data_IF_718009043418
#
_entry.id   IF_718009043418
#
_cell.length_a   1.000
_cell.length_b   1.000
_cell.length_c   1.000
_cell.angle_alpha   90.00
_cell.angle_beta   90.00
_cell.angle_gamma   90.00
#
_symmetry.space_group_name_H-M   'P 1'
#
loop_
_entity.id
_entity.type
_entity.pdbx_description
1 polymer ?
#
# COMPACT_ATOMS: atom_id res chain seq x y z
N UNK A 1 19.93 9.43 -9.94
CA UNK A 1 19.41 9.38 -8.02
C UNK A 1 19.97 7.21 -8.34
N UNK A 2 21.71 6.48 -7.92
CA UNK A 2 21.37 5.59 -7.75
C UNK A 2 20.79 4.74 -6.81
N UNK A 3 20.50 4.11 -6.96
CA UNK A 3 19.42 3.31 -5.86
C UNK A 3 20.05 1.74 -6.10
N UNK A 4 20.83 0.57 -5.19
CA UNK A 4 20.98 0.00 -4.97
C UNK A 4 20.30 -0.85 -3.79
N UNK A 5 20.68 -1.81 -3.81
CA UNK A 5 19.57 -3.02 -2.99
C UNK A 5 20.16 -3.98 -2.30
N UNK A 6 19.92 -4.38 -1.02
CA UNK A 6 20.61 -5.01 0.07
C UNK A 6 19.67 -6.08 0.62
N UNK A 7 20.49 -6.78 0.92
CA UNK A 7 19.28 -8.06 1.64
C UNK A 7 20.17 -7.88 3.01
N UNK A 8 19.28 -8.59 4.01
CA UNK A 8 19.69 -8.52 4.99
C UNK A 8 18.48 -9.55 5.76
N UNK A 9 19.49 -10.50 6.47
CA UNK A 9 18.61 -11.79 7.28
C UNK A 9 18.46 -11.41 9.00
N UNK A 10 17.59 -11.76 9.31
CA UNK A 10 17.01 -11.85 10.79
C UNK A 10 16.07 -12.73 11.00
N UNK A 11 16.13 -13.46 11.89
CA UNK A 11 15.01 -15.06 12.72
C UNK A 11 14.73 -15.57 11.10
N UNK A 12 15.65 -16.26 10.61
CA UNK A 12 14.91 -16.50 9.35
C UNK A 12 14.07 -15.82 7.75
N UNK A 13 13.89 -14.39 8.07
CA UNK A 13 13.35 -13.67 7.34
C UNK A 13 14.26 -13.02 6.54
N UNK A 14 13.84 -12.66 5.06
CA UNK A 14 14.98 -12.24 4.50
C UNK A 14 14.29 -10.77 3.90
N UNK A 15 15.01 -9.70 4.20
CA UNK A 15 14.56 -8.15 4.32
C UNK A 15 15.54 -7.53 3.16
N UNK A 16 14.77 -6.75 2.46
CA UNK A 16 15.41 -6.58 1.11
C UNK A 16 15.23 -4.66 1.32
N UNK A 17 16.16 -4.21 1.22
CA UNK A 17 16.22 -2.54 1.71
C UNK A 17 17.21 -1.90 0.49
N UNK A 18 16.04 -1.16 -0.39
CA UNK A 18 16.49 -0.29 -0.89
C UNK A 18 17.52 0.98 -0.52
N UNK A 19 18.31 1.22 -1.41
CA UNK A 19 19.47 2.28 -0.87
C UNK A 19 19.35 3.56 -1.42
N UNK A 20 19.02 4.25 -0.98
CA UNK A 20 19.04 5.60 -1.88
C UNK A 20 19.57 6.59 -1.38
N UNK A 21 21.01 6.88 -2.26
CA UNK A 21 21.95 8.25 -1.84
C UNK A 21 21.45 9.43 -2.21
N UNK A 22 21.49 10.41 -1.20
CA UNK A 22 21.51 11.88 -1.25
C UNK A 22 22.35 12.41 -0.94
N UNK A 23 22.40 13.87 -1.57
CA UNK A 23 23.08 15.14 -1.36
C UNK A 23 23.31 15.21 0.21
N UNK A 24 22.22 15.98 0.13
CA UNK A 24 21.89 16.67 1.65
C UNK A 24 22.17 15.89 2.87
N UNK A 25 22.30 14.25 2.56
CA UNK A 25 21.98 13.58 3.62
C UNK A 25 23.69 13.18 4.16
N UNK A 26 23.46 13.51 5.84
CA UNK A 26 24.81 13.66 6.66
C UNK A 26 24.86 12.64 7.34
N UNK A 27 23.97 11.65 7.33
CA UNK A 27 24.03 10.49 8.00
C UNK A 27 22.89 9.33 7.27
N UNK A 28 23.37 8.06 7.98
CA UNK A 28 21.95 6.94 6.94
C UNK A 28 21.25 7.52 7.65
N UNK A 29 19.86 6.85 7.57
CA UNK A 29 18.60 6.91 7.93
C UNK A 29 17.55 5.79 7.15
N UNK A 30 16.83 4.71 8.23
CA UNK A 30 15.83 3.91 8.00
C UNK A 30 14.78 4.29 7.44
N UNK A 31 14.22 4.03 6.57
CA UNK A 31 12.45 4.06 6.43
C UNK A 31 11.41 3.11 6.41
N UNK A 32 10.55 2.38 6.88
CA UNK A 32 9.66 1.17 6.44
C UNK A 32 8.54 2.83 5.51
N UNK A 33 8.12 1.83 4.32
CA UNK A 33 7.36 2.18 3.34
C UNK A 33 6.02 0.99 3.61
N UNK A 34 5.20 1.35 4.34
CA UNK A 34 4.18 0.93 4.43
C UNK A 34 3.24 -0.01 3.72
N UNK A 35 2.94 1.15 2.20
CA UNK A 35 2.56 0.98 0.76
C UNK A 35 3.25 -0.21 0.11
N UNK A 36 4.26 -0.54 -0.08
CA UNK A 36 5.08 -1.56 -0.68
C UNK A 36 6.10 -2.63 0.68
N UNK A 37 5.20 -2.31 1.81
CA UNK A 37 5.87 -3.43 3.23
C UNK A 37 7.36 -3.59 2.83
N UNK A 38 8.30 -2.77 2.46
CA UNK A 38 9.51 -2.65 2.24
C UNK A 38 10.72 -1.48 3.25
N UNK A 39 11.52 -1.53 3.57
CA UNK A 39 12.17 -0.74 4.27
C UNK A 39 13.44 0.45 3.00
N UNK A 40 13.47 1.14 3.49
CA UNK A 40 14.41 2.30 2.37
C UNK A 40 15.64 2.90 3.61
N UNK A 41 16.70 2.71 2.85
CA UNK A 41 18.22 3.22 3.65
C UNK A 41 18.66 4.59 2.98
N UNK A 42 18.27 5.83 3.40
CA UNK A 42 19.34 6.93 3.24
C UNK A 42 19.89 7.33 3.18
N UNK A 43 21.19 7.35 2.55
CA UNK A 43 22.89 7.24 2.87
C UNK A 43 23.40 8.61 2.04
N UNK A 44 24.90 9.02 2.60
CA UNK A 44 25.42 10.19 2.40
C UNK A 44 25.79 9.73 1.13
N UNK A 45 26.08 10.66 0.21
CA UNK A 45 26.26 10.76 -1.26
C UNK A 45 27.83 9.90 -1.72
N UNK A 46 28.79 10.23 -0.56
CA UNK A 46 30.21 9.37 -0.76
C UNK A 46 29.87 8.32 0.56
N UNK A 47 29.16 7.69 0.75
CA UNK A 47 29.21 6.37 1.41
C UNK A 47 29.61 4.92 0.56
N UNK A 48 30.16 3.93 1.20
CA UNK A 48 30.12 3.22 0.63
C UNK A 48 28.87 2.33 0.69
N UNK A 49 29.19 1.11 0.12
CA UNK A 49 27.47 0.36 0.29
C UNK A 49 27.97 -0.57 1.26
N UNK A 50 29.40 -1.17 1.73
CA UNK A 50 29.47 -1.66 2.75
C UNK A 50 29.26 -0.80 4.50
N UNK A 51 29.16 0.13 4.47
CA UNK A 51 28.65 0.99 5.60
C UNK A 51 27.50 0.77 5.42
N UNK A 52 26.65 0.99 4.41
CA UNK A 52 25.11 1.17 4.21
C UNK A 52 24.85 -0.40 4.63
N UNK A 53 25.41 -1.52 4.32
CA UNK A 53 25.36 -2.91 4.55
C UNK A 53 25.65 -3.12 6.06
N UNK A 54 26.51 -2.67 6.70
CA UNK A 54 26.76 -2.58 8.26
C UNK A 54 25.89 -1.85 9.09
N UNK A 55 25.22 -0.77 8.68
CA UNK A 55 24.03 -0.34 9.45
C UNK A 55 22.76 -0.80 9.38
N UNK A 56 22.60 -1.15 8.25
CA UNK A 56 21.16 -2.09 7.84
C UNK A 56 21.16 -3.15 8.53
N UNK A 57 22.64 -3.96 9.20
CA UNK A 57 22.46 -5.03 9.77
C UNK A 57 22.70 -5.25 11.31
N UNK A 58 22.90 -4.07 11.82
CA UNK A 58 22.71 -3.59 13.22
C UNK A 58 21.21 -3.39 13.15
N UNK A 59 20.77 -2.94 12.51
CA UNK A 59 19.45 -2.31 12.58
C UNK A 59 17.83 -3.28 12.22
N UNK A 60 18.32 -4.32 11.53
CA UNK A 60 17.71 -5.55 11.26
C UNK A 60 15.82 -6.17 12.49
N UNK A 61 16.46 -6.08 13.64
CA UNK A 61 15.36 -6.47 14.68
C UNK A 61 14.92 -5.08 14.72
N UNK A 62 14.93 -4.01 14.88
CA UNK A 62 13.63 -2.80 14.15
C UNK A 62 13.52 -2.89 12.89
N UNK A 63 14.13 -3.12 11.78
CA UNK A 63 13.40 -2.99 10.31
C UNK A 63 11.96 -4.97 10.86
N UNK A 64 12.53 -5.30 11.27
CA UNK A 64 11.19 -6.42 11.57
C UNK A 64 9.88 -6.31 12.09
N UNK A 65 10.96 -5.79 13.48
CA UNK A 65 9.29 -5.13 14.51
C UNK A 65 8.69 -4.21 13.92
N UNK A 66 9.07 -3.25 13.02
CA UNK A 66 8.58 -2.60 11.91
C UNK A 66 7.33 -2.64 11.11
N UNK A 67 8.17 -3.97 10.29
CA UNK A 67 7.45 -4.24 9.55
C UNK A 67 6.01 -5.52 9.90
N UNK A 68 6.09 -6.02 11.04
CA UNK A 68 5.56 -6.66 11.39
C UNK A 68 4.08 -5.72 11.94
N UNK A 69 3.97 -4.62 12.36
CA UNK A 69 3.08 -3.48 12.56
C UNK A 69 2.86 -2.92 11.41
N UNK A 70 3.29 -3.27 10.14
CA UNK A 70 2.57 -2.91 9.07
C UNK A 70 1.74 -3.46 8.58
N UNK A 71 0.09 -3.12 8.54
CA UNK A 71 -0.98 -4.20 8.22
C UNK A 71 -1.04 -4.81 6.38
N UNK A 72 -1.21 -5.84 6.98
CA UNK A 72 -1.43 -6.48 5.77
C UNK A 72 -1.77 -5.67 4.00
N UNK A 73 -1.28 -5.38 2.92
CA UNK A 73 -1.98 -5.13 2.13
C UNK A 73 -3.39 -5.77 1.61
N UNK A 74 -4.28 -4.82 1.56
CA UNK A 74 -5.57 -6.10 1.29
C UNK A 74 -5.33 -5.85 -0.49
N UNK A 75 -5.32 -7.19 -0.77
CA UNK A 75 -5.69 -7.01 -2.24
C UNK A 75 -6.57 -6.29 -3.26
N UNK A 76 -7.06 -5.81 -3.95
CA UNK A 76 -8.17 -4.87 -4.61
C UNK A 76 -8.84 -6.18 -5.81
N UNK A 77 -9.55 -7.09 -5.21
CA UNK A 77 -10.22 -8.28 -6.25
C UNK A 77 -11.42 -8.59 -5.40
N UNK A 78 -11.92 -9.41 -6.75
CA UNK A 78 -13.54 -9.63 -6.46
C UNK A 78 -13.40 -10.43 -4.90
N UNK A 79 -14.42 -10.12 -4.10
CA UNK A 79 -14.53 -10.69 -2.93
C UNK A 79 -13.94 -10.20 -1.66
N UNK A 80 -12.53 -9.29 -1.93
CA UNK A 80 -12.05 -8.34 -0.99
C UNK A 80 -13.24 -7.38 -0.13
N UNK A 81 -12.56 -7.20 1.06
CA UNK A 81 -13.63 -6.17 1.59
C UNK A 81 -12.80 -5.11 2.30
N UNK A 82 -12.93 -3.79 1.91
CA UNK A 82 -12.07 -2.58 2.65
C UNK A 82 -13.09 -2.05 2.97
N UNK A 83 -12.47 -1.02 3.85
CA UNK A 83 -13.51 -0.07 4.51
C UNK A 83 -13.13 1.23 3.68
N UNK A 84 -14.62 1.80 3.50
CA UNK A 84 -14.51 3.02 2.54
C UNK A 84 -15.78 4.11 3.44
N UNK A 85 -14.91 5.45 3.99
CA UNK A 85 -15.33 6.10 4.89
C UNK A 85 -15.97 5.44 6.10
N UNK A 86 -14.87 4.38 6.89
CA UNK A 86 -15.24 3.94 8.10
C UNK A 86 -16.18 2.64 8.13
N UNK A 87 -17.04 2.23 6.53
CA UNK A 87 -17.99 1.41 6.52
C UNK A 87 -17.21 0.01 5.83
N UNK A 88 -17.50 -0.90 6.11
CA UNK A 88 -16.93 -2.28 5.03
C UNK A 88 -17.83 -2.62 3.85
N UNK A 89 -17.16 -2.63 2.88
CA UNK A 89 -17.56 -2.91 1.11
C UNK A 89 -16.92 -4.01 0.65
N UNK A 90 -17.70 -4.84 0.07
CA UNK A 90 -17.39 -6.01 -0.65
C UNK A 90 -16.98 -5.18 -2.07
N UNK A 91 -15.76 -6.02 -3.17
CA UNK A 91 -15.72 -5.59 -3.47
C UNK A 91 -16.35 -6.51 -4.84
N UNK A 92 -16.98 -6.40 -5.52
CA UNK A 92 -17.63 -7.21 -6.62
C UNK A 92 -17.50 -6.80 -8.05
N UNK A 93 -16.81 -7.77 -8.48
CA UNK A 93 -16.40 -7.77 -9.75
C UNK A 93 -17.76 -8.23 -10.78
N UNK A 94 -18.55 -7.46 -11.88
CA UNK A 94 -19.08 -7.48 -12.60
C UNK A 94 -18.66 -7.17 -13.92
N UNK A 95 -18.40 -8.49 -14.92
CA UNK A 95 -18.68 -8.63 -16.49
C UNK A 95 -19.27 -7.63 -17.12
N UNK A 96 -19.00 -6.73 -17.69
CA UNK A 96 -19.44 -6.00 -17.91
C UNK A 96 -18.74 -4.91 -19.01
N UNK A 97 -19.18 -4.93 -20.37
CA UNK A 97 -18.25 -3.82 -21.54
C UNK A 97 -18.20 -2.55 -20.90
N UNK A 98 -18.99 -1.33 -20.35
CA UNK A 98 -18.93 -0.68 -19.39
C UNK A 98 -17.82 -0.80 -18.02
N UNK A 99 -17.04 -0.01 -18.28
CA UNK A 99 -15.99 0.24 -16.87
C UNK A 99 -16.38 1.15 -15.64
N UNK A 100 -17.66 0.85 -14.88
CA UNK A 100 -18.14 1.93 -14.39
C UNK A 100 -17.47 0.94 -13.02
N UNK A 101 -17.32 2.06 -11.87
CA UNK A 101 -16.99 1.95 -10.09
C UNK A 101 -18.02 2.79 -9.78
N UNK A 102 -19.27 1.59 -9.00
CA UNK A 102 -19.79 2.25 -7.84
C UNK A 102 -20.31 1.85 -6.77
N UNK A 103 -20.51 2.58 -5.32
CA UNK A 103 -20.84 2.10 -4.62
C UNK A 103 -22.30 1.53 -4.80
N UNK A 104 -23.08 0.07 -4.44
CA UNK A 104 -24.42 -0.18 -4.03
C UNK A 104 -24.63 -0.60 -3.10
N UNK A 105 -26.09 -0.48 -2.82
CA UNK A 105 -26.88 -1.69 -2.02
C UNK A 105 -27.23 -2.82 -2.61
N UNK A 106 -27.41 -3.86 -2.11
CA UNK A 106 -27.53 -5.11 -3.22
C UNK A 106 -28.45 -5.33 -4.18
N UNK A 107 -28.48 -5.75 -4.49
CA UNK A 107 -29.17 -6.02 -6.29
C UNK A 107 -30.31 -6.16 -6.03
N UNK A 108 -31.17 -6.48 -4.97
CA UNK A 108 -32.60 -6.61 -4.74
C UNK A 108 -33.03 -5.58 -3.71
N UNK A 109 -32.14 -4.44 -3.35
CA UNK A 109 -32.84 -3.43 -2.84
C UNK A 109 -33.55 -3.15 -0.89
N UNK A 110 -32.77 -4.33 -0.61
CA UNK A 110 -33.19 -4.86 0.57
C UNK A 110 -31.44 -4.45 1.78
N UNK A 111 -31.88 -3.34 2.31
CA UNK A 111 -30.84 -3.06 3.76
C UNK A 111 -30.65 -4.18 4.70
N UNK A 112 -30.04 -4.65 4.49
CA UNK A 112 -29.79 -5.27 5.73
C UNK A 112 -28.25 -5.11 5.95
N UNK A 113 -28.41 -3.95 7.24
CA UNK A 113 -27.60 -3.34 8.46
C UNK A 113 -25.74 -4.22 8.72
N UNK A 114 -26.52 -5.45 8.89
CA UNK A 114 -25.17 -6.85 9.08
C UNK A 114 -24.35 -7.00 7.98
N UNK A 115 -24.50 -6.15 6.29
CA UNK A 115 -24.17 -6.77 5.17
C UNK A 115 -23.44 -5.87 4.58
N UNK A 116 -22.11 -6.17 4.84
CA UNK A 116 -21.15 -5.36 4.15
C UNK A 116 -21.90 -4.58 2.98
N UNK A 117 -21.61 -3.14 2.26
CA UNK A 117 -21.88 -2.32 1.36
C UNK A 117 -20.86 -3.08 0.04
N UNK A 118 -21.42 -3.18 -1.13
CA UNK A 118 -21.01 -3.44 -2.12
C UNK A 118 -20.29 -2.08 -2.80
N UNK A 119 -18.56 -2.68 -3.39
CA UNK A 119 -18.18 -1.86 -4.46
C UNK A 119 -18.62 -2.30 -5.77
N UNK A 120 -19.34 -2.19 -6.41
CA UNK A 120 -19.04 -2.81 -8.02
C UNK A 120 -18.46 -2.35 -8.88
N UNK A 121 -17.46 -3.40 -9.38
CA UNK A 121 -16.32 -2.83 -10.39
C UNK A 121 -16.67 -3.48 -11.68
N UNK A 122 -16.87 -3.11 -12.84
CA UNK A 122 -16.85 -3.74 -14.38
C UNK A 122 -15.95 -3.61 -14.85
N UNK A 123 -15.78 -4.64 -15.85
CA UNK A 123 -14.97 -4.77 -16.97
C UNK A 123 -13.86 -5.95 -16.93
N UNK A 124 -12.93 -5.82 -17.51
CA UNK A 124 -12.16 -6.89 -17.62
C UNK A 124 -12.04 -6.94 -15.85
N UNK A 125 -11.42 -8.56 -15.49
CA UNK A 125 -10.51 -8.56 -14.37
C UNK A 125 -9.55 -8.05 -14.20
N UNK A 126 -8.37 -8.33 -15.15
CA UNK A 126 -7.01 -7.55 -14.56
C UNK A 126 -6.91 -5.54 -14.60
N UNK A 127 -8.35 -5.69 -14.34
CA UNK A 127 -8.61 -4.20 -13.99
C UNK A 127 -9.16 -3.80 -13.07
N UNK A 128 -9.40 -4.83 -11.88
CA UNK A 128 -10.00 -4.93 -11.03
C UNK A 128 -9.69 -3.52 -10.09
N UNK A 129 -8.08 -3.73 -10.03
CA UNK A 129 -7.56 -3.59 -9.16
C UNK A 129 -6.71 -1.93 -9.17
N UNK A 130 -6.56 -1.70 -10.69
CA UNK A 130 -6.04 -0.33 -11.22
C UNK A 130 -7.70 0.66 -10.92
N UNK A 131 -8.80 0.17 -11.41
CA UNK A 131 -10.21 1.07 -11.33
C UNK A 131 -10.63 1.21 -10.06
N UNK A 132 -10.91 0.12 -8.75
CA UNK A 132 -10.82 0.44 -7.75
C UNK A 132 -9.95 1.37 -7.09
N UNK A 133 -8.76 1.52 -7.12
CA UNK A 133 -8.04 2.67 -6.81
C UNK A 133 -8.14 3.98 -7.50
N UNK A 134 -8.58 3.82 -8.62
CA UNK A 134 -8.73 5.15 -8.82
C UNK A 134 -9.99 5.89 -8.28
N UNK A 135 -10.82 4.71 -8.29
CA UNK A 135 -12.11 5.38 -7.62
C UNK A 135 -12.15 5.59 -6.19
N UNK A 136 -11.18 5.01 -5.13
CA UNK A 136 -10.80 5.50 -4.18
C UNK A 136 -10.16 6.89 -3.87
N UNK A 137 -8.93 7.09 -4.92
CA UNK A 137 -8.40 8.55 -5.16
C UNK A 137 -9.15 9.31 -5.33
N UNK A 138 -10.56 9.26 -6.23
CA UNK A 138 -11.01 10.21 -6.95
C UNK A 138 -12.17 10.55 -5.76
N UNK A 139 -12.47 9.77 -4.84
CA UNK A 139 -13.14 10.19 -3.39
C UNK A 139 -12.57 10.74 -2.59
N UNK A 140 -11.50 10.25 -2.35
CA UNK A 140 -10.52 11.24 -1.28
C UNK A 140 -10.60 12.53 -1.87
N UNK A 141 -9.86 12.83 -3.23
CA UNK A 141 -9.90 14.29 -3.24
C UNK A 141 -11.02 14.84 -3.50
N UNK A 142 -12.42 14.41 -3.57
CA UNK A 142 -13.32 14.90 -3.36
C UNK A 142 -14.18 15.51 -1.89
N UNK A 143 -13.48 14.37 -0.77
CA UNK A 143 -13.85 14.78 0.15
C UNK A 143 -12.90 15.83 1.11
N UNK A 144 -11.31 15.73 0.75
CA UNK A 144 -9.95 16.36 1.10
C UNK A 144 -10.61 18.23 0.64
N UNK A 145 -11.48 18.13 -1.03
CA UNK A 145 -11.90 19.18 -1.17
C UNK A 145 -13.04 20.19 -0.60
N UNK A 146 -14.02 18.61 -0.04
CA UNK A 146 -15.23 19.31 0.71
C UNK A 146 -14.34 19.85 2.37
N UNK A 147 -13.42 19.23 2.82
CA UNK A 147 -13.28 19.83 4.16
C UNK A 147 -12.45 21.05 4.22
N UNK A 148 -12.35 21.56 3.08
CA UNK A 148 -11.00 22.53 2.92
C UNK A 148 -12.07 24.18 2.58
N UNK A 149 -12.87 23.56 2.60
CA UNK A 149 -14.38 24.71 2.28
C UNK A 149 -14.68 25.37 3.39
#
# INVERSE_FOLDING_TARGET
MTIDDLTVVHNGHTYRIAVRRHAKATRFTLRIRAATRDAVLTAPMRSRLSEAYKFASEHTEWIHSKLLKVPAVIPFQHGSVIPIRGVEHQIVHVTTERGLVALGQTARGEVNINQPLFLHVSGHEEHVERRTRDFLRGLATGDIRAAVR
#
